data_IF_423900115446
#
_entry.id   IF_423900115446
#
_cell.length_a   1.000
_cell.length_b   1.000
_cell.length_c   1.000
_cell.angle_alpha   90.00
_cell.angle_beta   90.00
_cell.angle_gamma   90.00
#
_symmetry.space_group_name_H-M   'P 1'
#
loop_
_entity.id
_entity.type
_entity.pdbx_description
1 polymer ?
#
# COMPACT_ATOMS: atom_id res chain seq x y z
N UNK A 1 22.62 -11.74 -3.34
CA UNK A 1 22.40 -10.95 -4.45
C UNK A 1 21.65 -9.95 -3.64
N UNK A 2 21.78 -9.02 -3.69
CA UNK A 2 21.44 -8.08 -2.92
C UNK A 2 20.07 -7.38 -4.30
N UNK A 3 18.97 -7.69 -4.18
CA UNK A 3 18.20 -7.05 -5.40
C UNK A 3 18.03 -5.51 -4.25
N UNK A 4 18.83 -4.65 -5.15
CA UNK A 4 18.75 -3.21 -4.89
C UNK A 4 17.48 -2.94 -5.63
N UNK A 5 16.20 -2.65 -4.58
CA UNK A 5 15.22 -2.21 -5.16
C UNK A 5 14.87 -0.50 -5.63
N UNK A 6 14.88 -0.38 -7.05
CA UNK A 6 14.58 0.75 -7.59
C UNK A 6 13.72 1.69 -6.94
N UNK A 7 14.62 2.73 -6.08
CA UNK A 7 13.51 3.67 -5.47
C UNK A 7 12.96 4.98 -6.22
N UNK A 8 11.51 4.29 -6.50
CA UNK A 8 10.79 5.31 -7.15
C UNK A 8 11.03 7.05 -6.84
N UNK A 9 10.81 7.55 -7.58
CA UNK A 9 11.30 8.88 -6.76
C UNK A 9 9.98 9.86 -6.89
N UNK A 10 8.76 9.04 -6.48
CA UNK A 10 7.15 9.14 -6.03
C UNK A 10 7.58 8.20 -4.40
N UNK A 11 8.71 8.15 -3.88
CA UNK A 11 8.31 7.31 -2.79
C UNK A 11 9.12 8.29 -1.56
N UNK A 12 9.13 9.28 -2.42
CA UNK A 12 9.96 10.46 -0.93
C UNK A 12 8.80 11.64 -0.50
N UNK A 13 7.54 11.20 -0.86
CA UNK A 13 6.26 11.56 0.07
C UNK A 13 5.97 10.99 1.24
N UNK A 14 5.88 10.91 2.75
CA UNK A 14 5.49 10.03 3.55
C UNK A 14 4.06 9.82 3.64
N UNK A 15 3.62 8.77 3.51
CA UNK A 15 2.00 8.45 3.30
C UNK A 15 1.47 8.97 4.46
N UNK A 16 -0.07 9.42 4.67
CA UNK A 16 -0.47 10.25 5.33
C UNK A 16 -1.17 9.06 6.55
N UNK A 17 -0.46 8.41 7.20
CA UNK A 17 -0.72 7.65 8.00
C UNK A 17 -0.03 8.08 9.44
N UNK A 18 -0.97 8.07 10.26
CA UNK A 18 -0.62 8.61 11.56
C UNK A 18 -0.15 7.58 12.85
N UNK A 19 0.01 8.03 13.64
CA UNK A 19 0.08 7.04 14.91
C UNK A 19 -1.27 6.44 15.75
N UNK A 20 -1.60 5.52 15.81
CA UNK A 20 -0.34 4.30 16.65
C UNK A 20 0.12 4.25 15.68
N UNK A 21 -0.15 4.13 14.34
CA UNK A 21 0.48 3.40 13.19
C UNK A 21 1.94 3.35 12.85
N UNK A 22 2.85 2.75 13.04
CA UNK A 22 4.17 2.75 12.78
C UNK A 22 5.19 2.13 10.51
N UNK A 23 4.83 3.51 10.59
CA UNK A 23 5.38 2.72 8.67
C UNK A 23 6.41 2.44 9.09
N UNK A 24 6.87 1.18 8.70
CA UNK A 24 8.24 0.19 8.64
C UNK A 24 8.59 0.39 7.43
N UNK A 25 8.19 0.38 6.27
CA UNK A 25 8.13 0.45 4.40
C UNK A 25 6.84 0.99 3.88
N UNK A 26 7.10 1.64 2.66
CA UNK A 26 6.08 2.19 1.74
C UNK A 26 6.47 1.95 0.27
N UNK A 27 5.53 1.59 -0.53
CA UNK A 27 5.81 1.78 -1.81
C UNK A 27 4.66 2.55 -3.01
N UNK A 28 4.83 3.17 -3.17
CA UNK A 28 3.29 4.49 -4.31
C UNK A 28 3.19 3.07 -5.13
N UNK A 29 2.09 2.82 -5.65
CA UNK A 29 1.62 2.02 -7.12
C UNK A 29 1.49 3.37 -7.98
N UNK A 30 0.90 4.19 -7.47
CA UNK A 30 -0.20 5.13 -8.39
C UNK A 30 -0.04 6.62 -7.66
N UNK A 31 0.26 7.75 -8.35
CA UNK A 31 -0.18 9.07 -7.53
C UNK A 31 -0.56 10.14 -8.35
N UNK A 32 -1.70 10.38 -9.33
CA UNK A 32 -2.02 11.01 -9.96
C UNK A 32 -3.65 11.25 -9.86
N UNK A 33 -3.93 12.84 -10.60
CA UNK A 33 -5.80 13.12 -10.53
C UNK A 33 -6.56 13.05 -9.23
N UNK A 34 -5.59 13.37 -7.80
CA UNK A 34 -5.75 13.69 -6.95
C UNK A 34 -5.90 12.13 -5.77
N UNK A 35 -5.29 11.12 -6.86
CA UNK A 35 -5.84 9.89 -6.15
C UNK A 35 -4.50 9.31 -5.67
N UNK A 36 -4.07 8.80 -4.50
CA UNK A 36 -2.98 8.16 -4.51
C UNK A 36 -3.09 6.63 -3.58
N UNK A 37 -2.10 5.78 -4.27
CA UNK A 37 -2.45 3.92 -3.58
C UNK A 37 -1.34 4.13 -3.40
N UNK A 38 -0.90 3.10 -2.36
CA UNK A 38 0.70 2.42 -1.95
C UNK A 38 0.14 1.23 -1.14
N UNK A 39 0.96 0.57 -1.18
CA UNK A 39 1.34 -0.85 -0.22
C UNK A 39 2.32 -0.22 0.96
N UNK A 40 2.21 -0.49 2.06
CA UNK A 40 2.58 0.10 3.49
C UNK A 40 2.66 -1.34 4.62
N UNK A 41 3.76 -1.35 4.44
CA UNK A 41 4.46 -2.17 5.78
C UNK A 41 4.21 -1.67 6.87
N UNK A 42 3.47 -1.81 8.25
CA UNK A 42 3.01 -1.18 9.17
C UNK A 42 3.46 -2.09 10.15
N UNK A 43 3.68 -1.40 11.50
CA UNK A 43 3.66 -2.20 12.62
C UNK A 43 2.28 -1.51 13.60
N UNK A 44 1.20 -2.42 14.16
CA UNK A 44 0.13 -1.64 14.82
C UNK A 44 0.58 -2.86 16.31
N UNK A 45 0.41 -2.35 17.58
CA UNK A 45 0.64 -2.73 18.82
C UNK A 45 1.35 -3.85 18.84
N UNK A 46 2.55 -3.92 18.12
CA UNK A 46 3.98 -4.67 18.42
C UNK A 46 3.34 -5.63 17.27
N UNK A 47 2.50 -5.85 15.74
CA UNK A 47 1.77 -6.73 15.00
C UNK A 47 2.11 -6.12 13.68
N UNK A 48 3.06 -6.95 13.09
CA UNK A 48 3.04 -6.45 11.44
C UNK A 48 2.05 -6.75 10.56
N UNK A 49 1.72 -5.70 9.77
CA UNK A 49 1.12 -6.04 8.52
C UNK A 49 1.37 -5.47 7.34
N UNK A 50 1.14 -5.86 5.87
CA UNK A 50 0.91 -5.42 4.46
C UNK A 50 -0.13 -4.47 4.45
N UNK A 51 -0.66 -3.43 4.28
CA UNK A 51 -1.69 -2.52 3.98
C UNK A 51 -1.66 -2.22 2.42
N UNK A 52 -2.31 -2.59 1.79
CA UNK A 52 -3.11 -1.97 0.34
C UNK A 52 -3.85 -0.46 1.04
N UNK A 53 -2.90 0.96 0.27
CA UNK A 53 -4.10 1.71 0.89
C UNK A 53 -4.39 2.64 -0.35
N UNK A 54 -5.36 3.55 -0.48
CA UNK A 54 -6.32 4.29 -1.48
C UNK A 54 -6.51 5.42 -0.75
N UNK A 55 -5.84 6.98 -1.18
CA UNK A 55 -6.33 8.31 -0.69
C UNK A 55 -7.36 8.67 -1.70
N UNK A 56 -7.84 10.02 -1.38
CA UNK A 56 -8.17 10.87 -2.44
C UNK A 56 -7.66 12.52 -2.10
N UNK A 57 -7.54 12.62 -2.82
CA UNK A 57 -6.76 14.93 -2.35
C UNK A 57 -8.53 15.51 -2.01
N UNK A 58 -8.02 15.92 -0.97
CA UNK A 58 -9.36 16.61 -0.08
C UNK A 58 -9.67 17.78 -1.04
N UNK A 59 -10.98 19.04 -1.50
CA UNK A 59 -10.24 20.18 -1.85
C UNK A 59 -10.19 21.11 -0.58
N UNK A 60 -10.03 21.00 0.65
CA UNK A 60 -9.39 21.64 1.39
C UNK A 60 -7.66 21.39 1.56
N UNK A 61 -7.00 20.19 0.59
CA UNK A 61 -5.88 20.34 0.81
C UNK A 61 -5.71 18.73 1.62
N UNK A 62 -4.24 18.43 1.38
CA UNK A 62 -4.38 16.82 2.73
C UNK A 62 -4.97 15.73 1.41
N UNK A 63 -4.86 14.87 2.34
CA UNK A 63 -5.62 13.06 1.71
C UNK A 63 -6.54 12.72 3.05
N UNK A 64 -7.43 11.96 2.29
CA UNK A 64 -8.33 10.86 3.00
C UNK A 64 -8.65 9.83 2.25
N UNK A 65 -7.91 9.02 3.50
CA UNK A 65 -8.09 7.45 3.08
C UNK A 65 -9.55 7.14 2.81
N UNK A 66 -9.64 6.43 1.26
CA UNK A 66 -11.11 5.81 1.07
C UNK A 66 -10.83 4.20 1.33
N UNK A 67 -9.97 3.72 1.07
CA UNK A 67 -9.91 2.30 1.33
C UNK A 67 -8.17 1.95 2.23
N UNK A 68 -8.27 0.73 3.06
CA UNK A 68 -7.66 -0.19 3.62
C UNK A 68 -8.27 -1.29 3.64
N UNK A 69 -6.75 -2.30 2.98
CA UNK A 69 -6.63 -3.49 3.04
C UNK A 69 -5.75 -4.16 3.80
N UNK A 70 -5.84 -5.08 4.50
CA UNK A 70 -5.13 -5.61 5.35
C UNK A 70 -4.55 -7.06 4.99
N UNK A 71 -2.91 -6.98 4.80
CA UNK A 71 -2.74 -8.82 4.61
C UNK A 71 -1.70 -9.18 5.74
N UNK A 72 -2.69 -9.70 6.60
CA UNK A 72 -1.83 -10.08 8.05
C UNK A 72 -0.57 -11.50 8.03
N UNK A 73 -0.76 -12.38 6.99
CA UNK A 73 0.37 -13.67 7.17
C UNK A 73 0.19 -13.56 5.81
N UNK A 74 1.54 -14.91 5.53
CA UNK A 74 1.56 -15.39 4.16
C UNK A 74 0.82 -16.18 3.42
N UNK A 75 -0.36 -16.97 4.20
CA UNK A 75 -1.24 -17.41 3.77
C UNK A 75 -2.48 -17.01 3.66
N UNK A 76 -2.29 -16.21 3.86
CA UNK A 76 -3.59 -15.02 2.94
C UNK A 76 -3.27 -14.56 1.92
N UNK A 77 -1.95 -13.79 1.76
CA UNK A 77 -1.39 -13.57 0.44
C UNK A 77 -1.16 -14.16 -0.64
N UNK A 78 -1.33 -15.73 -0.34
CA UNK A 78 -1.07 -16.82 -1.17
C UNK A 78 -2.14 -16.82 -2.01
N UNK A 79 -3.42 -16.79 -1.24
CA UNK A 79 -4.68 -16.89 -1.27
C UNK A 79 -5.36 -15.72 -2.37
N UNK A 80 -5.13 -14.62 -2.23
CA UNK A 80 -5.23 -12.98 -2.80
C UNK A 80 -4.21 -13.31 -4.32
N UNK A 81 -3.17 -13.45 -3.90
CA UNK A 81 -2.17 -13.65 -5.61
C UNK A 81 -2.76 -14.80 -6.32
N UNK A 82 -3.22 -15.81 -6.29
CA UNK A 82 -3.82 -16.79 -6.43
C UNK A 82 -5.08 -16.50 -7.36
N UNK A 83 -6.02 -15.87 -6.81
CA UNK A 83 -7.11 -15.33 -6.76
C UNK A 83 -7.41 -14.60 -8.07
N UNK A 84 -6.10 -13.48 -7.54
CA UNK A 84 -5.89 -12.61 -8.31
C UNK A 84 -5.28 -12.53 -10.00
N UNK A 85 -4.29 -13.97 -9.86
CA UNK A 85 -3.64 -14.59 -11.04
C UNK A 85 -4.21 -15.24 -11.75
N UNK A 86 -5.65 -15.62 -11.00
CA UNK A 86 -6.58 -16.62 -12.03
C UNK A 86 -7.52 -16.13 -12.80
N UNK A 87 -7.88 -14.55 -12.12
CA UNK A 87 -9.01 -13.87 -13.00
C UNK A 87 -7.62 -12.83 -13.82
N UNK A 88 -6.86 -12.12 -13.77
CA UNK A 88 -5.84 -11.28 -14.61
C UNK A 88 -5.58 -12.07 -16.13
N UNK A 89 -5.65 -13.89 -16.17
CA UNK A 89 -5.54 -14.29 -16.90
C UNK A 89 -6.43 -14.61 -17.98
N UNK A 90 -7.45 -13.49 -17.80
CA UNK A 90 -8.58 -13.50 -18.21
C UNK A 90 -8.89 -11.94 -19.39
N UNK A 91 -7.78 -11.41 -18.83
CA UNK A 91 -7.89 -10.07 -19.04
C UNK A 91 -7.15 -9.39 -20.96
N UNK A 92 -5.96 -10.69 -20.93
CA UNK A 92 -5.70 -11.43 -22.39
C UNK A 92 -6.68 -11.60 -23.43
#
# INVERSE_FOLDING_TARGET
MEDKEKKSSRDDEIVPIVAPLKVLTQKTINKRFGWWSAVVLLESYGRKQVCFYLWQKREEGGWKRKQKFAVHNQEDWELIQNAVSGMIKVLT
#
